data_IF_548287481490
#
_entry.id   IF_548287481490
#
_cell.length_a   1.000
_cell.length_b   1.000
_cell.length_c   1.000
_cell.angle_alpha   90.00
_cell.angle_beta   90.00
_cell.angle_gamma   90.00
#
_symmetry.space_group_name_H-M   'P 1'
#
loop_
_entity.id
_entity.type
_entity.pdbx_description
1 polymer ?
#
# COMPACT_ATOMS: atom_id res chain seq x y z
N UNK A 1 17.40 -6.93 -10.77
CA UNK A 1 17.96 -7.36 -12.41
C UNK A 1 19.16 -6.49 -12.31
N UNK A 2 19.29 -4.87 -11.77
CA UNK A 2 20.35 -4.06 -11.90
C UNK A 2 21.81 -4.59 -11.62
N UNK A 3 22.13 -5.27 -10.42
CA UNK A 3 23.24 -6.25 -10.38
C UNK A 3 23.70 -7.48 -11.34
N UNK A 4 23.03 -7.96 -11.86
CA UNK A 4 23.55 -8.85 -12.66
C UNK A 4 23.41 -8.64 -14.04
N UNK A 5 22.19 -7.48 -14.60
CA UNK A 5 22.23 -7.29 -16.20
C UNK A 5 22.46 -5.84 -16.40
N UNK A 6 23.52 -5.00 -15.28
CA UNK A 6 23.29 -3.75 -15.42
C UNK A 6 22.64 -2.76 -15.93
N UNK A 7 22.57 -1.53 -15.07
CA UNK A 7 21.00 -0.59 -14.71
C UNK A 7 20.35 -0.21 -15.99
N UNK A 8 21.33 -0.26 -17.05
CA UNK A 8 20.61 0.28 -18.47
C UNK A 8 19.70 -0.59 -18.83
N UNK A 9 20.27 -1.83 -18.71
CA UNK A 9 19.40 -2.99 -19.65
C UNK A 9 18.53 -3.25 -18.77
N UNK A 10 18.62 -3.35 -17.26
CA UNK A 10 17.20 -3.34 -16.55
C UNK A 10 16.37 -2.78 -16.73
N UNK A 11 16.58 -1.22 -16.64
CA UNK A 11 15.15 -0.25 -17.20
C UNK A 11 14.90 -0.82 -18.57
N UNK A 12 15.85 -0.64 -19.86
CA UNK A 12 15.31 -1.16 -21.06
C UNK A 12 13.93 -2.09 -21.13
N UNK A 13 14.48 -2.97 -20.28
CA UNK A 13 13.95 -4.66 -20.13
C UNK A 13 12.48 -4.19 -19.59
N UNK A 14 12.43 -3.42 -18.22
CA UNK A 14 11.18 -3.03 -17.80
C UNK A 14 10.18 -2.13 -18.36
N UNK A 15 11.34 -0.86 -19.11
CA UNK A 15 10.47 -0.10 -20.27
C UNK A 15 9.59 -1.22 -21.20
N UNK A 16 10.36 -2.10 -21.93
CA UNK A 16 9.75 -3.48 -22.75
C UNK A 16 8.54 -3.70 -22.02
N UNK A 17 8.50 -4.60 -21.23
CA UNK A 17 7.42 -5.28 -20.56
C UNK A 17 5.93 -4.08 -19.70
N UNK A 18 6.75 -2.86 -19.76
CA UNK A 18 5.60 -2.04 -19.61
C UNK A 18 5.08 -1.67 -20.56
N UNK A 19 5.51 -1.82 -22.23
CA UNK A 19 5.24 -1.01 -23.18
C UNK A 19 4.39 -2.32 -23.58
N UNK A 20 4.55 -3.88 -23.48
CA UNK A 20 3.41 -5.01 -24.06
C UNK A 20 2.65 -5.20 -23.07
N UNK A 21 2.35 -4.63 -21.84
CA UNK A 21 1.58 -5.17 -20.90
C UNK A 21 0.49 -3.38 -21.76
N UNK A 22 1.32 -2.06 -21.36
CA UNK A 22 0.13 -1.26 -22.32
C UNK A 22 -0.19 -1.91 -23.51
N UNK A 23 0.00 -2.58 -24.44
CA UNK A 23 -0.31 -3.08 -25.76
C UNK A 23 -1.41 -4.29 -25.38
N UNK A 24 -1.30 -5.12 -24.51
CA UNK A 24 -1.64 -5.83 -24.14
C UNK A 24 -3.45 -5.34 -23.51
N UNK A 25 -3.25 -4.64 -22.74
CA UNK A 25 -4.99 -4.01 -22.07
C UNK A 25 -5.19 -3.10 -22.82
N UNK A 26 -4.40 -2.55 -23.94
CA UNK A 26 -5.40 -1.77 -25.09
C UNK A 26 -5.87 -2.84 -26.00
N UNK A 27 -5.33 -4.14 -26.38
CA UNK A 27 -6.23 -4.62 -26.86
C UNK A 27 -7.04 -6.00 -26.15
N UNK A 28 -7.20 -6.15 -25.60
CA UNK A 28 -7.56 -6.93 -24.71
C UNK A 28 -9.31 -6.25 -23.26
N UNK A 29 -8.58 -5.05 -22.98
CA UNK A 29 -9.08 -4.04 -21.70
C UNK A 29 -10.92 -3.29 -22.79
N UNK A 30 -11.87 -3.57 -22.20
CA UNK A 30 -12.86 -3.04 -22.96
C UNK A 30 -12.65 -1.20 -23.02
N UNK A 31 -13.29 -0.78 -24.03
CA UNK A 31 -12.67 0.79 -24.18
C UNK A 31 -13.70 1.49 -23.10
N UNK A 32 -15.00 0.91 -23.39
CA UNK A 32 -15.96 1.32 -22.13
C UNK A 32 -15.76 1.81 -20.57
N UNK A 33 -14.39 1.05 -20.17
CA UNK A 33 -13.85 0.93 -18.93
C UNK A 33 -13.04 2.42 -18.81
N UNK A 34 -12.01 2.57 -19.89
CA UNK A 34 -11.30 3.79 -19.82
C UNK A 34 -12.17 5.42 -20.13
N UNK A 35 -13.55 5.42 -20.10
CA UNK A 35 -14.30 6.36 -20.63
C UNK A 35 -14.86 7.25 -19.21
N UNK A 36 -14.33 7.45 -18.56
CA UNK A 36 -15.15 8.59 -17.08
C UNK A 36 -14.85 9.48 -17.57
N UNK A 37 -15.29 10.32 -18.23
CA UNK A 37 -15.12 11.48 -18.85
C UNK A 37 -15.23 12.49 -17.42
N UNK A 38 -13.52 12.49 -16.64
CA UNK A 38 -13.57 12.82 -15.58
C UNK A 38 -13.23 14.34 -15.54
N UNK A 39 -14.23 15.61 -15.31
CA UNK A 39 -14.18 16.55 -15.67
C UNK A 39 -13.78 17.43 -14.13
N UNK A 40 -12.36 17.45 -14.36
CA UNK A 40 -11.34 18.50 -13.46
C UNK A 40 -11.98 19.20 -13.94
N UNK A 41 -12.27 19.92 -11.69
CA UNK A 41 -12.72 21.03 -11.31
C UNK A 41 -11.77 21.61 -10.09
N UNK A 42 -10.29 21.93 -10.69
CA UNK A 42 -9.54 22.14 -9.93
C UNK A 42 -9.38 22.38 -8.13
N UNK A 43 -9.77 22.36 -7.47
CA UNK A 43 -9.64 22.34 -5.99
C UNK A 43 -10.63 21.71 -5.15
N UNK A 44 -12.23 21.13 -6.15
CA UNK A 44 -12.82 20.21 -5.89
C UNK A 44 -12.57 19.13 -7.21
N UNK A 45 -12.69 17.94 -6.71
CA UNK A 45 -12.19 16.51 -7.25
C UNK A 45 -13.28 16.40 -8.31
N UNK A 46 -13.16 15.36 -9.26
CA UNK A 46 -12.03 14.38 -9.56
C UNK A 46 -10.73 14.84 -9.88
N UNK A 47 -9.68 14.44 -9.85
CA UNK A 47 -8.32 14.85 -9.92
C UNK A 47 -7.37 13.74 -11.03
N UNK A 48 -6.68 14.42 -12.03
CA UNK A 48 -6.30 13.98 -12.98
C UNK A 48 -5.25 12.57 -12.25
N UNK A 49 -5.46 11.44 -12.94
CA UNK A 49 -4.57 10.16 -13.06
C UNK A 49 -3.01 10.54 -12.74
N UNK A 50 -2.43 11.16 -13.67
CA UNK A 50 -1.12 11.50 -14.27
C UNK A 50 -0.86 12.64 -13.20
N UNK A 51 -1.05 13.20 -12.38
CA UNK A 51 -0.86 14.01 -11.39
C UNK A 51 -0.79 13.17 -10.02
N UNK A 52 -1.75 12.37 -9.45
CA UNK A 52 -1.60 11.51 -8.24
C UNK A 52 -0.59 10.49 -8.50
N UNK A 53 -0.05 9.66 -10.13
CA UNK A 53 0.93 9.22 -10.29
C UNK A 53 2.04 9.81 -10.01
N UNK A 54 2.44 10.99 -10.67
CA UNK A 54 3.53 12.14 -10.36
C UNK A 54 3.72 12.49 -8.82
N UNK A 55 2.86 12.47 -8.63
CA UNK A 55 3.05 12.72 -6.80
C UNK A 55 3.41 11.84 -5.98
N UNK A 56 2.85 10.82 -5.97
CA UNK A 56 3.41 9.27 -5.35
C UNK A 56 4.33 8.74 -5.47
N UNK A 57 5.14 9.02 -6.86
CA UNK A 57 6.22 8.69 -7.18
C UNK A 57 7.60 10.24 -6.31
N UNK A 58 6.72 10.64 -6.52
CA UNK A 58 7.67 12.05 -6.03
C UNK A 58 7.93 12.01 -4.62
N UNK A 59 6.63 11.85 -3.93
CA UNK A 59 6.72 11.50 -2.55
C UNK A 59 7.04 10.29 -2.33
N UNK A 60 7.22 9.18 -2.60
CA UNK A 60 8.41 7.73 -2.41
C UNK A 60 9.60 8.19 -2.75
N UNK A 61 9.85 9.12 -3.38
CA UNK A 61 11.52 9.29 -3.79
C UNK A 61 11.89 10.50 -2.16
N UNK A 62 11.04 11.25 -2.37
CA UNK A 62 11.10 11.86 -0.61
C UNK A 62 11.04 11.73 0.01
N UNK A 63 10.42 10.18 0.80
CA UNK A 63 10.72 9.49 1.76
C UNK A 63 11.90 8.58 1.91
N UNK A 64 12.66 8.29 0.68
CA UNK A 64 13.56 7.91 0.35
C UNK A 64 14.79 8.39 1.03
N UNK A 65 15.17 9.72 0.33
CA UNK A 65 15.67 10.87 0.11
C UNK A 65 16.11 11.21 2.19
N UNK A 66 14.84 11.06 2.84
CA UNK A 66 14.65 11.51 4.19
C UNK A 66 15.12 10.49 4.81
N UNK A 67 14.25 9.34 4.49
CA UNK A 67 14.50 8.12 5.76
C UNK A 67 15.34 7.15 5.35
N UNK A 68 15.98 7.10 4.12
CA UNK A 68 16.98 6.27 3.61
C UNK A 68 16.45 4.59 3.45
N UNK A 69 15.12 4.65 3.17
CA UNK A 69 14.21 3.39 2.81
C UNK A 69 13.34 3.70 1.91
N UNK A 70 12.51 2.75 1.33
CA UNK A 70 11.70 2.97 0.75
C UNK A 70 10.02 3.27 1.22
N UNK A 71 8.87 3.99 0.99
CA UNK A 71 7.86 4.29 1.70
C UNK A 71 7.04 2.91 2.13
N UNK A 72 7.59 2.70 3.45
CA UNK A 72 6.77 1.47 4.57
C UNK A 72 5.60 1.96 4.97
N UNK A 73 4.47 1.27 4.33
CA UNK A 73 3.16 1.59 5.83
C UNK A 73 2.91 0.41 6.97
N UNK A 74 3.48 -1.18 6.57
CA UNK A 74 2.80 -1.92 7.09
C UNK A 74 3.24 -1.96 8.78
N UNK A 75 4.86 -1.48 8.84
CA UNK A 75 5.42 -1.17 10.06
C UNK A 75 4.57 -0.66 11.10
N UNK A 76 4.26 0.52 11.42
CA UNK A 76 3.27 1.13 11.80
C UNK A 76 2.12 0.49 12.64
N UNK A 77 1.55 -0.70 11.95
CA UNK A 77 0.41 -1.20 12.08
C UNK A 77 0.62 -2.32 12.84
N UNK A 78 2.25 -2.66 13.04
CA UNK A 78 2.65 -3.73 13.64
C UNK A 78 3.23 -3.17 15.36
N UNK A 79 3.53 -2.21 14.96
CA UNK A 79 4.28 -1.34 16.50
C UNK A 79 3.24 -1.10 16.91
N UNK A 80 2.00 -0.35 16.30
CA UNK A 80 0.80 -0.13 17.09
C UNK A 80 -0.09 -1.27 17.85
N UNK A 81 0.20 -2.69 17.00
CA UNK A 81 -0.46 -3.66 17.31
C UNK A 81 0.44 -4.46 18.39
N UNK A 82 1.67 -4.33 18.64
CA UNK A 82 2.38 -4.50 19.66
C UNK A 82 2.59 -3.95 20.96
N UNK A 83 2.21 -2.37 20.50
CA UNK A 83 1.54 -1.25 21.74
C UNK A 83 1.04 -2.07 22.38
N UNK A 84 -0.42 -2.07 21.91
CA UNK A 84 -1.67 -2.46 22.49
C UNK A 84 -1.40 -3.58 22.88
N UNK A 85 -0.93 -4.97 22.47
CA UNK A 85 -0.51 -5.81 23.17
C UNK A 85 -0.14 -5.68 24.60
N UNK A 86 1.23 -5.20 24.45
CA UNK A 86 1.68 -4.31 25.50
C UNK A 86 0.90 -3.65 26.59
N UNK A 87 0.04 -3.02 26.32
CA UNK A 87 -0.75 -2.40 27.33
C UNK A 87 -1.62 -3.58 28.17
N UNK A 88 -2.49 -4.66 27.27
CA UNK A 88 -2.86 -5.77 27.66
C UNK A 88 -1.76 -6.41 28.73
N UNK A 89 -0.71 -6.41 28.96
CA UNK A 89 0.21 -7.03 30.09
C UNK A 89 0.99 -8.11 29.34
N UNK A 90 1.39 -7.81 28.04
CA UNK A 90 2.04 -8.84 27.09
C UNK A 90 3.29 -8.39 26.73
N UNK A 91 4.55 -9.50 27.47
CA UNK A 91 5.80 -9.15 27.65
C UNK A 91 6.83 -9.27 26.47
N UNK A 92 7.22 -8.29 25.76
CA UNK A 92 7.92 -8.11 24.38
C UNK A 92 9.18 -8.85 24.49
N UNK A 93 9.98 -8.97 25.53
CA UNK A 93 10.81 -9.24 25.46
C UNK A 93 10.59 -11.16 25.40
N UNK A 94 9.82 -11.40 25.65
CA UNK A 94 9.91 -13.21 25.61
C UNK A 94 9.56 -13.65 23.99
N UNK A 95 9.25 -12.62 23.18
CA UNK A 95 8.73 -12.27 21.51
C UNK A 95 10.30 -12.64 21.11
N UNK A 96 10.69 -13.70 20.06
CA UNK A 96 11.75 -13.66 19.54
C UNK A 96 12.04 -12.34 18.33
N UNK A 97 10.81 -12.00 18.12
CA UNK A 97 11.11 -10.41 17.13
C UNK A 97 10.79 -9.32 17.72
N UNK A 98 10.65 -9.50 19.00
CA UNK A 98 10.72 -8.12 19.76
C UNK A 98 11.94 -7.95 20.48
N UNK A 99 12.60 -9.00 21.22
CA UNK A 99 14.44 -8.99 21.61
C UNK A 99 15.45 -8.22 21.04
N UNK A 100 14.64 -7.73 20.47
CA UNK A 100 15.58 -6.94 19.27
C UNK A 100 15.53 -5.33 20.00
N UNK A 101 16.76 -4.36 20.40
CA UNK A 101 16.68 -3.56 21.39
C UNK A 101 16.89 -2.18 20.28
N UNK A 102 16.85 -2.56 19.25
CA UNK A 102 16.34 -1.53 18.27
C UNK A 102 14.83 -1.30 17.98
N UNK A 103 14.16 -2.11 18.12
CA UNK A 103 12.28 -2.47 18.03
C UNK A 103 11.63 -2.51 19.24
N UNK A 104 12.40 -2.95 21.06
CA UNK A 104 11.92 -2.69 22.28
C UNK A 104 12.24 -1.11 22.55
N UNK A 105 13.18 -0.54 22.05
CA UNK A 105 13.33 1.05 21.88
C UNK A 105 11.85 1.89 21.15
N UNK A 106 11.50 1.42 20.25
CA UNK A 106 10.26 1.64 19.42
C UNK A 106 9.17 1.04 20.17
N UNK A 107 9.25 0.21 20.65
CA UNK A 107 7.98 -0.25 21.29
C UNK A 107 7.71 1.08 22.83
N UNK A 108 8.76 1.20 23.69
CA UNK A 108 8.98 2.19 24.45
C UNK A 108 8.59 3.35 23.84
N UNK A 109 9.01 3.99 22.72
CA UNK A 109 9.05 5.39 22.00
C UNK A 109 7.70 5.77 21.84
N UNK A 110 7.44 6.80 21.61
CA UNK A 110 5.93 7.52 21.60
C UNK A 110 5.74 6.62 19.62
N UNK A 111 4.56 6.79 19.68
CA UNK A 111 4.05 6.37 18.47
C UNK A 111 4.01 8.07 17.39
N UNK A 112 4.55 9.08 17.49
CA UNK A 112 4.69 10.49 16.66
C UNK A 112 6.50 10.23 16.82
N UNK A 113 7.07 9.46 17.48
CA UNK A 113 8.88 9.55 16.99
C UNK A 113 9.07 8.02 16.16
N UNK A 114 8.02 7.24 15.63
CA UNK A 114 8.27 6.06 14.51
C UNK A 114 7.89 7.28 13.31
N UNK A 115 8.53 7.17 12.34
CA UNK A 115 8.35 8.40 11.06
C UNK A 115 7.24 7.55 9.85
N UNK A 116 7.30 5.82 9.99
CA UNK A 116 6.13 5.18 9.47
C UNK A 116 5.18 5.77 9.67
N UNK A 117 4.78 5.53 11.55
CA UNK A 117 3.22 6.42 11.99
C UNK A 117 2.69 7.38 11.75
N UNK A 118 4.01 8.29 11.86
CA UNK A 118 3.59 9.70 11.05
C UNK A 118 3.16 9.79 10.06
N UNK A 119 4.03 9.10 9.33
CA UNK A 119 3.17 9.03 7.54
C UNK A 119 1.97 8.52 7.04
N UNK A 120 1.60 7.37 8.18
CA UNK A 120 0.20 6.54 8.52
C UNK A 120 -0.70 7.51 8.71
N UNK A 121 -0.45 8.10 9.74
CA UNK A 121 -1.61 9.49 10.37
C UNK A 121 -1.51 10.72 9.15
N UNK A 122 -0.44 10.42 8.46
CA UNK A 122 -0.82 11.99 7.46
C UNK A 122 -1.01 11.50 6.20
N UNK A 123 -1.45 10.11 5.74
CA UNK A 123 -2.53 9.23 4.92
C UNK A 123 -3.67 9.52 5.57
N UNK A 124 -3.93 8.81 6.26
CA UNK A 124 -5.02 9.12 6.61
C UNK A 124 -5.64 10.31 7.35
N UNK A 125 -5.12 11.26 7.72
CA UNK A 125 -5.83 12.83 7.62
C UNK A 125 -5.82 13.39 5.90
N UNK A 126 -4.99 13.00 5.30
CA UNK A 126 -4.90 13.58 3.90
C UNK A 126 -6.13 13.13 3.44
N UNK A 127 -6.36 11.84 3.54
CA UNK A 127 -7.18 10.99 2.65
C UNK A 127 -8.86 11.67 2.87
N UNK A 128 -8.88 11.75 3.94
CA UNK A 128 -10.11 12.57 4.60
C UNK A 128 -10.23 13.44 4.11
N UNK A 129 -9.09 14.66 4.27
CA UNK A 129 -9.10 15.98 3.70
C UNK A 129 -9.44 15.72 2.02
N UNK A 130 -8.53 15.11 1.55
CA UNK A 130 -9.01 14.66 -0.17
C UNK A 130 -10.79 14.33 -0.49
N UNK A 131 -11.21 13.54 0.59
CA UNK A 131 -12.62 12.75 0.40
C UNK A 131 -13.79 14.36 0.78
N UNK A 132 -13.47 15.62 1.98
CA UNK A 132 -13.94 16.09 2.55
C UNK A 132 -14.16 17.35 0.93
N UNK A 133 -13.03 17.63 0.34
CA UNK A 133 -12.60 18.72 -0.42
C UNK A 133 -13.13 18.14 -1.95
N UNK A 134 -13.64 17.10 -2.34
CA UNK A 134 -14.36 16.08 -3.21
C UNK A 134 -15.64 16.41 -3.19
N UNK A 135 -16.24 16.98 -2.14
CA UNK A 135 -17.39 16.72 -1.54
C UNK A 135 -17.82 15.32 -1.21
N UNK A 136 -17.16 14.01 -1.33
CA UNK A 136 -17.49 13.08 -1.03
C UNK A 136 -17.04 11.98 -0.07
N UNK A 137 -17.06 13.05 0.88
CA UNK A 137 -17.14 12.45 2.51
C UNK A 137 -18.84 12.26 2.77
N UNK A 138 -19.31 10.87 3.14
CA UNK A 138 -20.27 9.99 2.78
C UNK A 138 -19.95 9.46 4.42
N UNK A 139 -20.18 9.15 5.88
CA UNK A 139 -19.95 8.14 6.78
C UNK A 139 -21.35 7.94 6.84
N UNK A 140 -20.78 6.72 6.42
CA UNK A 140 -21.71 5.56 6.57
C UNK A 140 -21.68 4.71 8.00
N UNK A 141 -22.03 4.94 9.17
CA UNK A 141 -22.32 4.51 10.24
C UNK A 141 -22.88 2.77 10.21
N UNK A 142 -23.93 2.78 9.47
CA UNK A 142 -24.50 1.52 9.30
C UNK A 142 -23.53 0.39 8.98
N UNK A 143 -22.88 -0.61 9.68
CA UNK A 143 -22.39 -1.38 9.61
C UNK A 143 -22.86 -2.88 10.27
N UNK A 144 -23.10 -3.59 8.86
CA UNK A 144 -23.95 -4.94 9.33
C UNK A 144 -22.62 -6.09 9.24
N UNK A 145 -23.32 -6.90 9.95
CA UNK A 145 -21.95 -8.21 10.47
C UNK A 145 -21.33 -8.33 10.04
N UNK A 146 -21.97 -9.08 8.26
CA UNK A 146 -20.84 -9.79 7.16
C UNK A 146 -19.76 -8.74 6.88
N UNK A 147 -20.35 -7.90 6.55
CA UNK A 147 -19.35 -6.91 5.72
C UNK A 147 -18.02 -6.31 6.65
N UNK A 148 -18.67 -6.08 8.32
CA UNK A 148 -17.59 -6.52 9.24
C UNK A 148 -16.53 -7.39 8.93
N UNK A 149 -17.17 -8.82 9.50
CA UNK A 149 -16.33 -9.83 9.01
C UNK A 149 -15.09 -10.02 7.78
N UNK A 150 -15.71 -9.39 6.64
CA UNK A 150 -15.00 -9.56 5.39
C UNK A 150 -13.83 -8.54 5.50
N UNK A 151 -14.28 -7.29 6.21
CA UNK A 151 -13.24 -6.37 6.03
C UNK A 151 -11.76 -6.74 7.66
N UNK A 152 -12.32 -7.50 8.46
CA UNK A 152 -11.51 -8.07 9.60
C UNK A 152 -10.88 -9.26 9.08
N UNK A 153 -11.36 -10.21 8.19
CA UNK A 153 -10.81 -11.37 7.61
C UNK A 153 -9.69 -10.82 6.71
N UNK A 154 -10.25 -9.71 6.06
CA UNK A 154 -9.06 -9.25 4.64
C UNK A 154 -8.27 -8.39 4.82
N UNK A 155 -8.63 -8.07 6.37
CA UNK A 155 -7.37 -7.16 6.94
C UNK A 155 -6.40 -7.93 7.51
N UNK A 156 -6.55 -9.17 8.37
CA UNK A 156 -5.82 -10.19 8.50
C UNK A 156 -4.91 -10.96 7.86
N UNK A 157 -5.61 -11.01 6.67
CA UNK A 157 -4.94 -12.02 5.90
C UNK A 157 -3.61 -10.80 4.65
N UNK A 158 -4.29 -9.41 4.86
CA UNK A 158 -3.43 -8.39 4.11
C UNK A 158 -2.73 -8.03 4.96
N UNK A 159 -2.64 -8.15 6.46
CA UNK A 159 -1.54 -7.71 7.36
C UNK A 159 -0.42 -9.26 7.54
N UNK A 160 -1.10 -10.53 7.23
CA UNK A 160 -0.67 -11.62 7.38
C UNK A 160 0.45 -11.58 6.20
N UNK A 161 0.05 -11.14 4.82
CA UNK A 161 0.67 -11.63 3.64
C UNK A 161 1.80 -10.15 3.79
N UNK A 162 1.30 -9.49 4.00
CA UNK A 162 2.36 -8.15 3.65
C UNK A 162 4.04 -8.82 4.51
N UNK A 163 3.89 -9.40 5.86
CA UNK A 163 4.89 -9.89 6.00
C UNK A 163 5.22 -11.04 5.85
N UNK A 164 4.74 -12.40 4.99
CA UNK A 164 5.78 -13.06 4.49
C UNK A 164 6.30 -12.62 3.28
N UNK A 165 5.51 -11.68 2.62
CA UNK A 165 6.20 -11.06 1.14
C UNK A 165 6.81 -9.54 1.66
N UNK A 166 7.52 -9.54 2.45
CA UNK A 166 8.05 -8.31 2.90
C UNK A 166 7.40 -7.04 2.62
N UNK A 167 6.46 -6.53 2.23
CA UNK A 167 5.91 -5.39 1.91
C UNK A 167 4.72 -5.38 1.80
N UNK A 168 4.17 -3.88 1.51
CA UNK A 168 2.84 -3.99 0.95
C UNK A 168 3.02 -3.06 -0.98
N UNK A 169 1.86 -2.77 -1.61
CA UNK A 169 1.95 -2.68 -2.41
C UNK A 169 2.70 -1.23 -2.71
N UNK A 170 2.76 -0.17 -1.95
CA UNK A 170 3.93 0.97 -2.30
C UNK A 170 5.21 0.33 -1.71
N UNK A 171 5.33 0.06 -0.73
CA UNK A 171 7.24 -0.78 -0.40
C UNK A 171 7.81 -2.07 -1.98
N UNK A 172 7.01 -2.88 -1.70
CA UNK A 172 7.22 -4.01 -2.33
C UNK A 172 7.09 -4.18 -3.57
N UNK A 173 5.74 -3.39 -4.26
CA UNK A 173 5.56 -3.24 -5.60
C UNK A 173 6.02 -2.10 -5.95
N UNK A 174 5.23 -0.44 -5.84
CA UNK A 174 6.03 0.47 -6.38
C UNK A 174 7.65 0.67 -6.25
N UNK A 175 7.87 0.70 -5.14
CA UNK A 175 9.93 0.68 -4.55
C UNK A 175 10.40 -0.45 -5.04
N UNK A 176 9.89 -1.69 -5.46
CA UNK A 176 10.74 -2.90 -5.64
C UNK A 176 10.58 -2.76 -7.26
N UNK A 177 9.79 -2.48 -8.46
CA UNK A 177 10.05 -2.12 -9.62
C UNK A 177 10.49 -0.83 -9.89
N UNK A 178 10.65 0.05 -8.83
CA UNK A 178 11.20 1.38 -9.17
C UNK A 178 12.73 1.31 -9.14
N UNK A 179 13.08 0.61 -8.08
CA UNK A 179 14.68 -0.21 -8.24
C UNK A 179 15.38 -1.27 -9.08
N UNK A 180 14.31 -1.60 -10.27
CA UNK A 180 14.79 -2.85 -10.80
C UNK A 180 15.09 -4.10 -10.15
N UNK A 181 14.43 -4.51 -9.35
CA UNK A 181 13.82 -5.30 -8.47
C UNK A 181 13.55 -6.47 -8.86
N UNK A 182 13.95 -8.00 -8.89
CA UNK A 182 12.98 -9.11 -8.98
C UNK A 182 11.75 -8.94 -8.27
N UNK A 183 11.98 -9.25 -7.08
CA UNK A 183 10.85 -9.19 -5.72
C UNK A 183 9.97 -8.49 -6.38
N UNK A 184 10.01 -7.18 -6.76
CA UNK A 184 8.32 -6.79 -7.16
C UNK A 184 8.09 -7.03 -8.06
N UNK A 185 8.20 -7.93 -9.43
CA UNK A 185 7.52 -8.52 -10.14
C UNK A 185 7.17 -9.95 -9.89
N UNK A 186 7.99 -10.40 -8.63
CA UNK A 186 7.30 -11.63 -8.33
C UNK A 186 6.19 -11.82 -7.42
N UNK A 187 6.07 -10.04 -6.69
CA UNK A 187 5.04 -9.99 -5.69
C UNK A 187 3.99 -9.64 -6.03
N UNK A 188 4.25 -8.49 -7.45
CA UNK A 188 2.63 -8.21 -8.02
C UNK A 188 2.04 -10.12 -9.29
N UNK A 189 2.94 -10.87 -9.55
CA UNK A 189 2.36 -11.96 -10.42
C UNK A 189 1.49 -12.89 -9.13
N UNK A 190 2.38 -13.13 -8.05
CA UNK A 190 1.79 -13.60 -6.62
C UNK A 190 0.21 -12.97 -6.14
N UNK A 191 0.32 -11.38 -6.08
CA UNK A 191 -0.65 -10.40 -5.97
C UNK A 191 -1.67 -10.67 -6.58
N UNK A 192 -1.67 -11.06 -8.16
CA UNK A 192 -2.74 -10.99 -8.77
C UNK A 192 -3.83 -11.68 -8.94
N UNK A 193 -3.67 -13.70 -8.80
CA UNK A 193 -4.41 -14.08 -8.28
C UNK A 193 -5.19 -13.97 -7.15
N UNK A 194 -4.28 -13.85 -5.99
CA UNK A 194 -5.07 -13.46 -4.72
C UNK A 194 -5.88 -12.16 -4.66
N UNK A 195 -5.90 -11.41 -5.69
CA UNK A 195 -6.49 -10.14 -5.68
C UNK A 195 -8.02 -10.57 -6.71
N UNK A 196 -7.83 -11.13 -7.77
CA UNK A 196 -8.92 -11.91 -8.26
C UNK A 196 -9.57 -12.75 -7.20
N UNK A 197 -9.09 -13.63 -6.82
CA UNK A 197 -9.64 -14.65 -5.52
C UNK A 197 -10.55 -13.82 -4.86
N UNK A 198 -9.80 -12.43 -3.77
CA UNK A 198 -10.47 -11.17 -3.28
C UNK A 198 -11.27 -10.82 -3.88
N UNK A 199 -11.65 -10.50 -4.95
CA UNK A 199 -12.85 -9.97 -5.84
C UNK A 199 -13.81 -10.63 -5.57
N UNK A 200 -13.61 -11.69 -5.67
CA UNK A 200 -14.77 -13.07 -6.47
C UNK A 200 -15.49 -13.30 -4.65
N UNK A 201 -15.14 -13.54 -3.88
CA UNK A 201 -14.96 -13.47 -2.19
C UNK A 201 -16.11 -12.53 -2.06
N UNK A 202 -15.68 -11.38 -2.58
CA UNK A 202 -16.22 -9.77 -2.03
C UNK A 202 -17.56 -9.64 -2.30
N UNK A 203 -18.72 -10.41 -3.24
CA UNK A 203 -20.02 -10.90 -3.19
C UNK A 203 -20.55 -11.51 -2.03
N UNK A 204 -19.75 -12.81 -1.49
CA UNK A 204 -20.55 -13.00 -0.39
C UNK A 204 -20.21 -12.38 1.02
N UNK A 205 -19.44 -11.78 1.22
CA UNK A 205 -19.37 -11.03 2.47
C UNK A 205 -19.93 -9.45 2.59
N UNK A 206 -21.47 -9.61 1.38
CA UNK A 206 -21.54 -7.90 0.93
C UNK A 206 -21.09 -7.02 1.01
N UNK A 207 -19.82 -6.89 1.24
CA UNK A 207 -18.78 -5.38 1.18
C UNK A 207 -19.10 -4.79 -0.19
N UNK A 208 -20.18 -4.17 0.06
CA UNK A 208 -20.32 -2.76 -0.99
C UNK A 208 -19.38 -1.82 -1.58
#
# INVERSE_FOLDING_TARGET
LGDMLGWPLAVALQLGVFALLWRATRRWGNPDEASTTQRYQGWRGPWPLFLTMFLVALLNLAVLLQTGHPWVVTWAFTLWGAKMAAALGWNAENSSFWNDGYRLDQLHSSVFSDETSVMNLAIILGSLGAAALAGELKPNFRVTLLPLLGALLGGLLMGYGSRIAYGCNIGAFLSGVSSTSLHGWLWIVAALPGNWVGVRLRSMFRVE
#
